data_IF_275070252378
#
_entry.id   IF_275070252378
#
_cell.length_a   1.000
_cell.length_b   1.000
_cell.length_c   1.000
_cell.angle_alpha   90.00
_cell.angle_beta   90.00
_cell.angle_gamma   90.00
#
_symmetry.space_group_name_H-M   'P 1'
#
loop_
_entity.id
_entity.type
_entity.pdbx_description
1 polymer ?
#
# COMPACT_ATOMS: atom_id res chain seq x y z
N UNK A 1 -41.44 29.13 5.64
CA UNK A 1 -40.53 29.01 4.45
C UNK A 1 -39.52 30.04 5.39
N UNK A 2 -38.29 29.09 5.55
CA UNK A 2 -37.15 29.52 5.72
C UNK A 2 -36.23 28.08 5.97
N UNK A 3 -36.19 27.79 4.55
CA UNK A 3 -34.89 26.65 4.50
C UNK A 3 -33.65 27.01 3.45
N UNK A 4 -32.87 27.39 3.89
CA UNK A 4 -32.12 27.94 2.35
C UNK A 4 -30.55 28.56 2.82
N UNK A 5 -30.29 28.60 4.31
CA UNK A 5 -29.19 29.29 4.97
C UNK A 5 -28.32 28.01 4.78
N UNK A 6 -27.39 27.95 3.62
CA UNK A 6 -25.78 28.05 2.66
C UNK A 6 -25.03 26.99 3.96
N UNK A 7 -24.82 25.51 3.60
CA UNK A 7 -24.24 24.43 3.69
C UNK A 7 -23.02 24.69 3.00
N UNK A 8 -22.50 25.93 2.70
CA UNK A 8 -21.27 26.34 1.95
C UNK A 8 -20.19 26.79 3.15
N UNK A 9 -19.93 25.84 3.86
CA UNK A 9 -18.90 26.06 4.77
C UNK A 9 -17.45 25.49 4.10
N UNK A 10 -16.95 26.25 2.87
CA UNK A 10 -16.04 26.44 2.25
C UNK A 10 -14.37 25.32 2.52
N UNK A 11 -14.53 24.33 2.04
CA UNK A 11 -13.40 23.64 1.66
C UNK A 11 -12.24 24.61 1.12
N UNK A 12 -12.59 25.80 1.11
CA UNK A 12 -12.36 26.71 -0.07
C UNK A 12 -10.60 28.10 0.22
N UNK A 13 -10.14 27.71 1.58
CA UNK A 13 -8.65 27.94 1.78
C UNK A 13 -7.64 27.06 1.98
N UNK A 14 -6.75 26.30 0.63
CA UNK A 14 -5.81 25.72 0.98
C UNK A 14 -4.76 26.94 1.13
N UNK A 15 -3.99 26.68 2.19
CA UNK A 15 -3.26 27.80 2.80
C UNK A 15 -1.72 26.65 2.58
N UNK A 16 -0.58 27.32 2.31
CA UNK A 16 0.73 27.17 1.97
C UNK A 16 1.42 26.03 3.42
N UNK A 17 0.84 26.26 4.50
CA UNK A 17 0.86 25.46 5.48
C UNK A 17 0.56 23.70 5.46
N UNK A 18 -0.57 24.02 4.71
CA UNK A 18 -1.17 22.73 4.25
C UNK A 18 0.15 21.86 2.87
N UNK A 19 0.08 22.56 2.41
CA UNK A 19 1.15 22.28 0.87
C UNK A 19 2.10 21.41 1.41
N UNK A 20 2.83 22.51 2.54
CA UNK A 20 4.06 21.61 3.08
C UNK A 20 3.93 20.11 3.76
N UNK A 21 2.65 19.85 4.80
CA UNK A 21 2.00 18.60 4.82
C UNK A 21 1.83 17.81 4.15
N UNK A 22 0.86 18.55 3.37
CA UNK A 22 0.68 17.36 2.23
C UNK A 22 1.39 16.74 0.99
N UNK A 23 3.28 17.50 0.64
CA UNK A 23 4.21 16.58 0.34
C UNK A 23 4.96 16.20 1.61
N UNK A 24 5.37 16.45 2.96
CA UNK A 24 5.74 15.66 3.54
C UNK A 24 4.69 13.97 3.76
N UNK A 25 3.42 14.15 3.60
CA UNK A 25 2.28 12.96 3.34
C UNK A 25 2.38 12.25 2.35
N UNK A 26 2.93 12.85 1.38
CA UNK A 26 2.59 12.36 -0.31
C UNK A 26 4.16 11.63 -0.12
N UNK A 27 5.03 11.93 0.50
CA UNK A 27 6.53 11.46 0.26
C UNK A 27 6.80 10.19 1.08
N UNK A 28 5.69 9.84 2.12
CA UNK A 28 5.99 8.68 3.06
C UNK A 28 5.03 7.69 2.25
N UNK A 29 4.76 7.86 1.49
CA UNK A 29 4.53 6.48 0.39
C UNK A 29 5.37 6.15 -0.49
N UNK A 30 6.55 6.40 -1.20
CA UNK A 30 7.54 6.16 -1.74
C UNK A 30 8.68 5.99 -0.81
N UNK A 31 8.85 6.68 0.16
CA UNK A 31 10.03 5.87 1.13
C UNK A 31 9.22 4.13 1.83
N UNK A 32 8.06 4.44 1.96
CA UNK A 32 7.34 3.47 3.01
C UNK A 32 7.69 1.78 1.53
N UNK A 33 7.37 2.66 0.39
CA UNK A 33 7.84 1.41 -0.80
C UNK A 33 8.98 0.66 -0.73
N UNK A 34 10.11 2.04 -0.80
CA UNK A 34 11.10 1.54 -1.09
C UNK A 34 11.77 1.11 0.59
N UNK A 35 11.25 1.14 1.46
CA UNK A 35 11.86 0.68 2.63
C UNK A 35 11.24 -1.34 2.81
N UNK A 36 10.07 -1.18 2.44
CA UNK A 36 9.74 -2.91 1.98
C UNK A 36 10.21 -3.61 1.08
N UNK A 37 10.54 -2.53 -0.20
CA UNK A 37 11.67 -3.35 -1.13
C UNK A 37 13.01 -3.63 -0.04
N UNK A 38 13.82 -2.79 0.21
CA UNK A 38 14.83 -3.08 1.28
C UNK A 38 14.53 -3.85 2.07
N UNK A 39 13.17 -4.86 2.86
CA UNK A 39 13.04 -5.28 3.53
C UNK A 39 13.24 -6.66 2.91
N UNK A 40 12.88 -7.03 2.02
CA UNK A 40 12.53 -8.25 0.77
C UNK A 40 13.94 -8.73 0.61
N UNK A 41 14.80 -7.42 0.05
CA UNK A 41 16.35 -7.82 -0.35
C UNK A 41 17.04 -8.31 0.72
N UNK A 42 17.14 -7.54 2.14
CA UNK A 42 17.81 -7.82 3.18
C UNK A 42 17.71 -8.93 4.01
N UNK A 43 16.73 -9.11 4.17
CA UNK A 43 16.45 -10.38 4.45
C UNK A 43 16.17 -12.15 4.09
N UNK A 44 16.81 -11.77 2.47
CA UNK A 44 16.73 -13.28 1.88
C UNK A 44 15.80 -13.23 0.99
N UNK A 45 14.60 -12.76 1.41
CA UNK A 45 13.00 -13.21 0.74
C UNK A 45 13.14 -12.95 -0.31
N UNK A 46 13.53 -12.56 -1.22
CA UNK A 46 13.90 -12.10 -2.91
C UNK A 46 14.29 -13.20 -3.06
N UNK A 47 14.35 -14.17 -4.16
CA UNK A 47 13.06 -14.70 -4.51
C UNK A 47 12.09 -14.95 -3.06
N UNK A 48 10.35 -15.14 -3.34
CA UNK A 48 9.54 -15.79 -1.95
C UNK A 48 9.66 -16.79 -1.26
N UNK A 49 9.92 -17.26 -0.48
CA UNK A 49 9.98 -18.80 0.21
C UNK A 49 8.83 -19.62 -0.55
N UNK A 50 9.44 -20.94 -0.73
CA UNK A 50 9.01 -21.76 -1.21
C UNK A 50 7.78 -22.22 -0.41
N UNK A 51 6.53 -22.62 -0.77
CA UNK A 51 5.79 -23.21 0.14
C UNK A 51 6.43 -24.65 0.47
N UNK A 52 6.94 -25.27 -0.22
CA UNK A 52 7.64 -26.36 -0.40
C UNK A 52 8.98 -26.85 0.31
N UNK A 53 9.32 -25.49 0.78
CA UNK A 53 10.52 -25.33 1.16
C UNK A 53 10.85 -26.37 2.83
N UNK A 54 12.11 -26.80 2.65
CA UNK A 54 11.91 -28.45 3.84
C UNK A 54 11.84 -27.18 5.28
N UNK A 55 11.41 -27.41 6.33
CA UNK A 55 11.33 -26.91 7.79
C UNK A 55 12.37 -26.37 8.44
N UNK A 56 13.87 -27.53 8.20
CA UNK A 56 14.94 -27.45 8.52
C UNK A 56 15.80 -26.06 7.60
N UNK A 57 15.46 -26.22 6.47
CA UNK A 57 16.41 -25.02 5.70
C UNK A 57 15.68 -23.56 6.12
N UNK A 58 14.56 -23.92 5.89
CA UNK A 58 13.90 -22.67 6.51
C UNK A 58 14.17 -22.10 8.07
N UNK A 59 14.81 -22.85 8.70
CA UNK A 59 14.83 -22.54 9.98
C UNK A 59 16.18 -22.10 9.88
N UNK A 60 17.36 -22.59 9.38
CA UNK A 60 18.49 -22.56 8.87
C UNK A 60 18.92 -21.18 8.55
N UNK A 61 18.21 -20.86 7.81
CA UNK A 61 18.06 -19.21 6.80
C UNK A 61 17.57 -18.22 7.96
N UNK A 62 16.83 -18.42 8.97
CA UNK A 62 16.56 -17.41 10.01
C UNK A 62 17.40 -17.49 10.92
N UNK A 63 18.11 -18.54 10.97
CA UNK A 63 19.09 -18.46 11.72
C UNK A 63 20.34 -17.88 11.62
N UNK A 64 21.01 -18.18 10.20
CA UNK A 64 21.86 -17.63 9.53
C UNK A 64 22.08 -15.89 9.09
N UNK A 65 20.13 -15.98 8.69
CA UNK A 65 20.60 -14.34 8.37
C UNK A 65 19.78 -13.57 9.18
N UNK A 66 19.62 -14.05 10.25
CA UNK A 66 18.96 -13.27 12.14
C UNK A 66 19.63 -12.47 11.61
N UNK A 67 19.98 -11.19 11.53
CA UNK A 67 20.61 -9.98 12.06
C UNK A 67 19.96 -9.06 10.98
N UNK A 68 20.18 -9.27 9.32
CA UNK A 68 19.43 -9.11 8.53
C UNK A 68 18.24 -8.99 8.43
N UNK A 69 17.20 -10.66 8.83
CA UNK A 69 15.65 -10.55 8.81
C UNK A 69 15.72 -9.18 9.70
N UNK A 70 16.00 -9.23 11.13
CA UNK A 70 15.73 -8.33 12.26
C UNK A 70 15.78 -6.53 11.50
N UNK A 71 16.96 -6.02 10.86
CA UNK A 71 16.83 -5.11 10.43
C UNK A 71 15.53 -5.02 9.45
N UNK A 72 15.59 -5.67 8.69
CA UNK A 72 14.40 -5.97 7.99
C UNK A 72 12.77 -5.41 8.24
N UNK A 73 12.39 -6.57 9.42
CA UNK A 73 11.30 -6.07 10.29
C UNK A 73 11.07 -4.69 11.10
N UNK A 74 12.61 -4.48 11.21
CA UNK A 74 12.43 -2.91 11.61
C UNK A 74 11.98 -2.21 10.54
N UNK A 75 12.46 -1.69 9.21
CA UNK A 75 12.33 -1.48 8.05
C UNK A 75 10.75 -1.70 7.52
N UNK A 76 10.20 -3.04 7.78
CA UNK A 76 9.02 -2.97 7.24
C UNK A 76 7.57 -2.30 8.83
N UNK A 77 8.14 -2.57 9.68
CA UNK A 77 7.82 -1.67 10.61
C UNK A 77 7.58 -0.59 10.78
N UNK A 78 8.31 0.21 9.85
CA UNK A 78 8.62 1.86 9.94
C UNK A 78 7.51 2.40 8.89
N UNK A 79 7.73 1.39 7.73
CA UNK A 79 6.90 1.95 6.38
C UNK A 79 5.36 1.14 6.57
N UNK A 80 4.99 0.14 7.93
CA UNK A 80 3.93 0.09 8.16
C UNK A 80 2.89 1.46 8.96
N UNK A 81 3.97 2.29 9.73
CA UNK A 81 3.04 3.30 10.38
C UNK A 81 3.74 4.77 9.43
N UNK A 82 4.31 4.65 8.08
CA UNK A 82 3.97 5.87 6.93
C UNK A 82 3.14 5.41 5.87
N UNK A 83 2.96 4.06 5.50
CA UNK A 83 1.15 4.34 4.75
C UNK A 83 0.05 4.28 5.03
N UNK A 84 -0.37 4.94 6.29
CA UNK A 84 -1.43 5.58 6.39
C UNK A 84 -1.64 7.19 6.75
N UNK A 85 -0.15 7.50 6.62
CA UNK A 85 0.16 9.10 6.34
C UNK A 85 0.38 9.66 4.87
N UNK A 86 0.52 8.48 3.83
CA UNK A 86 0.53 8.67 2.52
C UNK A 86 -0.69 8.63 2.14
N UNK A 87 -2.01 7.89 2.95
CA UNK A 87 -3.42 7.56 2.58
C UNK A 87 -3.75 8.88 2.96
N UNK A 88 -3.43 9.75 4.20
CA UNK A 88 -4.60 10.95 4.23
C UNK A 88 -3.58 11.76 3.52
N UNK A 89 -2.12 11.76 2.82
CA UNK A 89 -1.64 12.65 1.92
C UNK A 89 -2.42 12.44 0.27
N UNK A 90 -3.03 11.60 -0.01
CA UNK A 90 -3.83 11.57 -1.19
C UNK A 90 -5.02 12.00 -0.45
N UNK A 91 -5.52 11.81 0.15
CA UNK A 91 -7.22 11.83 0.43
C UNK A 91 -7.37 13.36 0.81
N UNK A 92 -6.28 14.19 1.04
CA UNK A 92 -6.40 16.01 0.89
C UNK A 92 -6.53 16.22 -0.72
N UNK A 93 -5.48 15.27 -1.06
CA UNK A 93 -5.48 15.73 -3.12
C UNK A 93 -7.00 15.99 -3.46
N UNK A 94 -7.50 14.06 -3.20
CA UNK A 94 -8.30 13.88 -3.48
C UNK A 94 -9.65 14.50 -3.29
N UNK A 95 -9.64 14.97 -2.44
CA UNK A 95 -10.53 16.39 -1.64
C UNK A 95 -11.19 17.53 -2.00
N UNK A 96 -10.05 18.15 -3.08
CA UNK A 96 -9.88 19.22 -3.80
C UNK A 96 -10.55 18.84 -5.43
N UNK A 97 -11.15 17.40 -5.55
CA UNK A 97 -12.31 17.29 -7.01
C UNK A 97 -13.18 18.16 -6.24
N UNK A 98 -13.86 18.77 -7.50
CA UNK A 98 -15.59 19.06 -7.03
C UNK A 98 -16.50 18.35 -7.04
N UNK A 99 -17.40 18.11 -6.12
CA UNK A 99 -18.59 17.13 -6.18
C UNK A 99 -18.19 15.81 -5.49
N UNK A 100 -16.77 15.33 -5.43
CA UNK A 100 -16.42 14.36 -5.05
C UNK A 100 -17.04 13.50 -3.31
N UNK A 101 -17.86 12.66 -2.85
CA UNK A 101 -18.21 12.13 -2.04
C UNK A 101 -17.46 11.97 -0.80
N UNK A 102 -17.76 12.00 0.26
CA UNK A 102 -16.93 11.34 1.43
C UNK A 102 -17.02 10.09 1.73
N UNK A 103 -17.52 9.81 1.22
CA UNK A 103 -17.28 7.93 1.38
C UNK A 103 -16.40 7.92 0.83
N UNK A 104 -16.13 8.20 -0.58
CA UNK A 104 -14.89 7.73 -1.35
C UNK A 104 -13.39 7.80 -0.76
N UNK A 105 -13.28 9.24 -0.20
CA UNK A 105 -12.45 9.99 0.59
C UNK A 105 -11.88 9.11 2.12
N UNK A 106 -13.15 8.85 2.58
CA UNK A 106 -12.99 8.01 4.00
C UNK A 106 -12.68 6.37 3.43
N UNK A 107 -13.75 5.51 2.40
CA UNK A 107 -12.95 4.30 2.06
C UNK A 107 -11.38 4.63 1.48
N UNK A 108 -10.60 5.28 0.68
CA UNK A 108 -9.80 5.23 -0.14
C UNK A 108 -8.79 5.69 1.83
N UNK A 109 -8.80 6.58 2.43
CA UNK A 109 -8.05 6.37 3.92
C UNK A 109 -7.94 5.14 4.50
N UNK A 110 -9.56 4.60 4.83
CA UNK A 110 -9.52 3.78 5.66
C UNK A 110 -8.92 2.15 5.16
N UNK A 111 -8.53 1.95 3.33
CA UNK A 111 -8.02 0.94 3.33
C UNK A 111 -6.30 1.45 3.41
N UNK A 112 -6.08 2.40 3.15
CA UNK A 112 -4.55 3.00 3.90
C UNK A 112 -4.23 2.63 4.95
N UNK A 113 -4.69 3.07 5.94
CA UNK A 113 -4.95 2.68 7.13
C UNK A 113 -4.55 0.85 7.72
N UNK A 114 -5.63 0.55 6.93
CA UNK A 114 -5.89 -1.63 6.87
C UNK A 114 -4.53 -2.18 6.35
N UNK A 115 -3.95 -1.40 5.40
CA UNK A 115 -2.79 -1.57 4.47
C UNK A 115 -1.36 -1.26 5.70
N UNK A 116 -1.15 -0.08 6.24
CA UNK A 116 -0.33 0.07 7.19
C UNK A 116 -0.41 -0.71 8.13
N UNK A 117 -1.71 -1.45 8.88
CA UNK A 117 -2.06 -1.94 9.25
C UNK A 117 -1.25 -3.81 9.46
N UNK A 118 -1.93 -3.83 8.34
CA UNK A 118 -1.62 -5.45 7.61
C UNK A 118 0.22 -5.33 7.65
N UNK A 119 0.65 -4.76 6.89
CA UNK A 119 2.32 -4.25 6.76
C UNK A 119 2.64 -4.70 8.55
N UNK A 120 2.01 -3.84 9.39
CA UNK A 120 2.87 -4.33 10.57
C UNK A 120 2.56 -5.95 10.97
N UNK A 121 1.31 -6.08 10.92
CA UNK A 121 0.92 -7.87 11.64
C UNK A 121 2.28 -8.81 10.62
N UNK A 122 1.98 -8.81 9.47
CA UNK A 122 3.23 -9.14 8.30
C UNK A 122 4.93 -9.15 9.18
N UNK A 123 5.11 -8.18 9.93
CA UNK A 123 6.43 -8.16 10.25
C UNK A 123 6.20 -8.77 11.66
N UNK A 124 5.19 -8.56 11.94
CA UNK A 124 5.41 -9.44 13.82
C UNK A 124 5.16 -10.75 13.41
N UNK A 125 4.59 -11.04 12.37
CA UNK A 125 4.85 -12.62 12.26
C UNK A 125 5.82 -13.43 11.83
N UNK A 126 7.00 -12.19 10.47
CA UNK A 126 8.17 -12.49 10.48
C UNK A 126 9.11 -12.47 11.64
N UNK A 127 8.84 -11.48 12.46
CA UNK A 127 9.18 -11.41 14.01
C UNK A 127 9.29 -12.46 15.11
N UNK A 128 8.18 -13.25 15.21
CA UNK A 128 7.56 -14.43 15.65
C UNK A 128 8.56 -15.56 15.10
N UNK A 129 8.67 -15.83 13.91
CA UNK A 129 9.57 -16.51 13.56
C UNK A 129 11.04 -16.22 13.97
N UNK A 130 11.56 -15.28 13.68
CA UNK A 130 13.00 -14.82 14.03
C UNK A 130 13.39 -14.69 15.76
N UNK A 131 12.58 -14.07 16.23
CA UNK A 131 12.75 -13.88 17.81
C UNK A 131 13.75 -15.30 18.69
N UNK A 132 13.17 -16.54 18.19
CA UNK A 132 13.84 -17.50 18.97
C UNK A 132 14.51 -18.61 18.39
N UNK A 133 16.13 -18.29 18.04
CA UNK A 133 16.79 -18.87 17.39
C UNK A 133 16.82 -20.61 18.11
N UNK A 134 16.81 -21.47 17.40
CA UNK A 134 16.92 -23.37 17.85
C UNK A 134 15.36 -23.97 18.27
N UNK A 135 14.59 -22.94 18.40
CA UNK A 135 12.92 -23.79 18.02
C UNK A 135 12.60 -24.78 16.60
N UNK A 136 11.88 -25.45 17.39
CA UNK A 136 11.11 -26.75 16.42
C UNK A 136 11.21 -26.33 14.99
N UNK A 137 12.03 -26.54 14.30
CA UNK A 137 11.96 -25.92 12.73
C UNK A 137 10.02 -25.89 12.57
N UNK A 138 9.35 -26.99 12.61
CA UNK A 138 8.13 -26.81 12.38
C UNK A 138 6.81 -26.00 12.55
N UNK A 139 7.56 -24.95 13.92
CA UNK A 139 7.10 -23.97 14.39
C UNK A 139 7.23 -22.71 13.85
N UNK A 140 9.04 -22.55 13.10
CA UNK A 140 9.63 -21.58 12.52
C UNK A 140 8.90 -21.26 11.18
N UNK A 141 8.50 -22.17 10.76
CA UNK A 141 7.94 -22.92 9.59
C UNK A 141 6.57 -22.53 9.40
N UNK A 142 5.67 -22.75 10.71
CA UNK A 142 4.17 -22.05 10.36
C UNK A 142 4.20 -20.43 11.00
N UNK A 143 5.01 -19.80 11.82
CA UNK A 143 4.98 -18.53 11.78
C UNK A 143 5.38 -17.98 10.43
N UNK A 144 6.34 -18.00 9.81
CA UNK A 144 6.78 -17.49 8.97
C UNK A 144 5.73 -17.55 7.79
N UNK A 145 5.08 -19.14 7.62
CA UNK A 145 3.62 -19.40 6.50
C UNK A 145 2.41 -18.24 6.79
N UNK A 146 2.68 -18.30 8.05
CA UNK A 146 1.58 -17.12 8.17
C UNK A 146 1.59 -15.50 8.11
N UNK A 147 3.50 -15.45 7.96
CA UNK A 147 3.44 -14.31 7.83
C UNK A 147 3.28 -13.96 5.97
N UNK A 148 3.61 -14.77 5.63
CA UNK A 148 3.31 -15.06 3.72
C UNK A 148 1.80 -14.96 3.46
N UNK A 149 1.08 -16.30 4.08
CA UNK A 149 -0.38 -15.58 4.06
C UNK A 149 -1.03 -14.37 4.23
N UNK A 150 -0.32 -13.88 5.23
CA UNK A 150 -0.82 -12.59 5.59
C UNK A 150 -0.46 -11.77 4.27
N UNK A 151 0.62 -11.57 4.14
CA UNK A 151 1.07 -11.37 2.96
C UNK A 151 0.21 -10.68 1.34
N UNK A 152 -0.20 -12.11 1.48
CA UNK A 152 -0.70 -12.69 0.23
C UNK A 152 -2.39 -12.42 0.87
N UNK A 153 -2.73 -12.73 1.22
CA UNK A 153 -4.30 -12.80 1.64
C UNK A 153 -4.97 -11.29 2.19
N UNK A 154 -3.93 -10.68 2.10
CA UNK A 154 -4.38 -9.22 2.94
C UNK A 154 -4.03 -7.71 1.52
N UNK A 155 -4.90 -8.60 0.56
CA UNK A 155 -5.45 -8.09 -0.81
C UNK A 155 -6.33 -6.76 -0.20
N UNK A 156 -7.32 -6.75 0.24
CA UNK A 156 -8.63 -6.54 0.74
C UNK A 156 -8.25 -4.78 0.42
N UNK A 157 -7.42 -4.33 1.79
CA UNK A 157 -7.30 -3.05 1.65
C UNK A 157 -6.61 -2.30 0.54
N UNK A 158 -5.82 -2.90 -0.29
CA UNK A 158 -5.12 -2.36 -1.25
C UNK A 158 -5.94 -2.43 -2.30
N UNK A 159 -6.84 -3.21 -2.49
CA UNK A 159 -8.09 -3.09 -3.94
C UNK A 159 -9.02 -2.25 -3.28
N UNK A 160 -9.53 -1.69 -2.05
CA UNK A 160 -10.29 -0.64 -1.13
C UNK A 160 -9.97 0.29 -1.66
N UNK A 161 -8.58 0.46 -1.59
CA UNK A 161 -7.91 1.90 -1.58
C UNK A 161 -7.55 2.60 -2.99
N UNK A 162 -7.02 1.31 -3.70
CA UNK A 162 -6.73 1.86 -5.32
C UNK A 162 -7.89 1.68 -6.12
N UNK A 163 -9.33 0.90 -5.73
CA UNK A 163 -10.35 1.17 -6.34
C UNK A 163 -10.76 2.67 -6.00
N UNK A 164 -10.89 2.62 -4.46
CA UNK A 164 -11.27 4.76 -4.61
C UNK A 164 -10.74 5.35 -4.92
N UNK A 165 -9.56 5.01 -4.66
CA UNK A 165 -8.73 5.87 -5.62
C UNK A 165 -9.09 6.39 -7.28
N UNK A 166 -9.02 5.42 -8.26
CA UNK A 166 -9.25 4.95 -9.06
C UNK A 166 -10.90 5.98 -9.73
N UNK A 167 -11.73 5.37 -8.61
CA UNK A 167 -13.02 6.12 -8.60
C UNK A 167 -13.44 7.56 -8.34
N UNK A 168 -12.33 8.02 -7.29
CA UNK A 168 -12.38 9.66 -7.31
C UNK A 168 -11.62 10.23 -8.54
N UNK A 169 -10.69 10.14 -9.18
CA UNK A 169 -9.95 10.39 -10.39
C UNK A 169 -11.17 10.56 -11.49
N UNK A 170 -11.95 8.80 -11.60
CA UNK A 170 -12.90 8.95 -13.02
C UNK A 170 -13.75 10.26 -12.46
N UNK A 171 -14.52 9.90 -11.40
CA UNK A 171 -15.34 10.94 -10.93
C UNK A 171 -14.67 12.61 -11.09
N UNK A 172 -13.70 13.48 -11.62
CA UNK A 172 -13.48 14.35 -12.14
C UNK A 172 -13.94 14.90 -13.55
N UNK A 173 -15.08 15.92 -13.12
CA UNK A 173 -15.86 16.23 -14.94
C UNK A 173 -15.33 17.54 -14.86
N UNK A 174 -13.97 17.79 -14.91
CA UNK A 174 -13.21 19.43 -15.39
C UNK A 174 -12.69 18.60 -16.50
N UNK A 175 -12.82 19.71 -17.47
CA UNK A 175 -11.95 19.69 -18.83
C UNK A 175 -10.11 18.96 -18.67
N UNK A 176 -9.85 19.96 -17.48
CA UNK A 176 -8.37 19.83 -17.30
C UNK A 176 -8.43 19.38 -15.79
N UNK A 177 -8.72 17.76 -15.52
CA UNK A 177 -8.52 16.71 -14.45
C UNK A 177 -7.61 17.33 -13.94
N UNK A 178 -7.65 17.31 -11.92
CA UNK A 178 -6.74 17.65 -11.30
C UNK A 178 -5.63 16.68 -11.57
N UNK A 179 -5.69 14.93 -11.72
CA UNK A 179 -5.05 14.29 -11.92
C UNK A 179 -5.42 13.32 -12.97
N UNK A 180 -4.61 13.47 -14.15
CA UNK A 180 -4.74 12.48 -15.36
C UNK A 180 -5.34 11.69 -15.58
N UNK A 181 -6.55 10.93 -16.15
CA UNK A 181 -7.54 9.96 -16.80
C UNK A 181 -6.68 8.85 -16.46
N UNK A 182 -5.38 8.79 -16.89
CA UNK A 182 -4.62 7.66 -17.41
C UNK A 182 -4.21 7.18 -16.39
N UNK A 183 -3.96 7.69 -15.32
CA UNK A 183 -2.80 7.37 -13.90
C UNK A 183 -4.21 6.91 -13.11
N UNK A 184 -5.77 6.87 -13.21
CA UNK A 184 -7.03 6.31 -12.42
C UNK A 184 -6.69 4.62 -13.28
N UNK A 185 -6.56 4.37 -14.68
CA UNK A 185 -6.45 3.40 -15.25
C UNK A 185 -5.44 2.98 -14.52
N UNK A 186 -4.05 3.38 -14.53
CA UNK A 186 -3.10 2.26 -14.08
C UNK A 186 -3.17 2.11 -12.61
N UNK A 187 -3.32 2.82 -11.69
CA UNK A 187 -3.93 2.62 -10.49
C UNK A 187 -5.20 1.67 -10.26
N UNK A 188 -6.22 1.54 -10.90
CA UNK A 188 -7.14 0.70 -11.01
C UNK A 188 -6.61 -0.71 -11.57
N UNK A 189 -5.28 -1.03 -12.66
CA UNK A 189 -5.10 -2.33 -12.70
C UNK A 189 -4.17 -3.24 -11.67
N UNK A 190 -3.81 -2.21 -10.55
CA UNK A 190 -3.13 -2.51 -9.49
C UNK A 190 -4.28 -3.66 -8.76
N UNK A 191 -5.57 -2.93 -8.35
CA UNK A 191 -6.60 -3.98 -7.90
C UNK A 191 -6.91 -5.16 -8.84
N UNK A 192 -6.78 -5.12 -9.82
CA UNK A 192 -7.02 -6.67 -11.07
C UNK A 192 -5.69 -7.08 -10.67
N UNK A 193 -4.56 -6.86 -10.40
CA UNK A 193 -3.50 -8.00 -10.32
C UNK A 193 -3.47 -8.21 -8.83
N UNK A 194 -4.02 -7.22 -7.79
CA UNK A 194 -3.80 -7.83 -6.40
C UNK A 194 -4.90 -9.60 -6.66
N UNK A 195 -6.41 -9.85 -7.25
CA UNK A 195 -7.21 -10.53 -7.18
C UNK A 195 -6.25 -12.01 -7.09
N UNK A 196 -5.65 -12.62 -7.70
CA UNK A 196 -5.10 -14.14 -7.89
C UNK A 196 -4.44 -14.36 -6.55
N UNK A 197 -3.64 -13.08 -6.21
CA UNK A 197 -3.17 -12.72 -4.87
C UNK A 197 -3.63 -13.23 -3.60
N UNK A 198 -4.08 -12.49 -3.62
CA UNK A 198 -5.73 -12.35 -2.49
C UNK A 198 -6.54 -13.90 -2.18
N UNK A 199 -7.10 -13.93 -3.44
CA UNK A 199 -8.56 -14.82 -3.69
C UNK A 199 -7.49 -16.53 -3.62
N UNK A 200 -6.44 -16.62 -4.33
CA UNK A 200 -6.12 -17.50 -5.38
C UNK A 200 -4.91 -18.14 -4.52
N UNK A 201 -3.77 -17.74 -4.38
CA UNK A 201 -2.34 -17.94 -3.80
C UNK A 201 -2.60 -19.10 -2.68
N UNK A 202 -3.27 -19.40 -1.51
CA UNK A 202 -3.59 -19.84 -0.85
C UNK A 202 -4.17 -21.18 -0.93
N UNK A 203 -4.24 -21.31 -2.05
CA UNK A 203 -4.96 -22.68 -2.68
C UNK A 203 -3.67 -23.71 -3.39
N UNK A 204 -2.49 -22.91 -3.50
CA UNK A 204 -1.69 -23.75 -4.39
C UNK A 204 -0.02 -23.38 -3.68
N UNK A 205 0.65 -24.58 -3.94
CA UNK A 205 1.29 -24.67 -3.40
C UNK A 205 2.58 -24.68 -4.39
N UNK A 206 2.72 -24.98 -5.23
CA UNK A 206 3.56 -24.91 -6.92
C UNK A 206 2.97 -24.20 -8.12
N UNK A 207 3.88 -23.96 -8.82
CA UNK A 207 3.46 -23.15 -10.04
C UNK A 207 2.92 -21.79 -10.34
N UNK A 208 2.38 -20.94 -10.96
CA UNK A 208 2.51 -19.39 -11.55
C UNK A 208 1.26 -18.74 -10.19
N UNK A 209 0.30 -19.93 -9.59
CA UNK A 209 -0.48 -19.37 -8.66
C UNK A 209 0.01 -19.37 -6.98
N UNK A 210 1.02 -20.33 -7.04
CA UNK A 210 1.25 -20.45 -5.75
C UNK A 210 2.08 -19.06 -5.02
N UNK A 211 1.79 -19.21 -4.23
CA UNK A 211 2.44 -17.44 -3.80
C UNK A 211 3.87 -16.73 -3.64
N UNK A 212 4.40 -18.22 -4.54
CA UNK A 212 6.24 -17.32 -4.61
C UNK A 212 6.23 -18.07 -6.25
N UNK A 213 5.07 -17.76 -7.34
CA UNK A 213 4.78 -17.47 -8.55
C UNK A 213 4.64 -16.22 -9.24
N UNK A 214 4.20 -16.47 -10.50
CA UNK A 214 4.24 -15.15 -11.31
C UNK A 214 3.22 -14.62 -11.20
N UNK A 215 1.75 -14.99 -11.08
CA UNK A 215 0.75 -14.52 -11.16
C UNK A 215 0.56 -13.96 -9.62
N UNK A 216 0.79 -14.35 -8.82
CA UNK A 216 0.24 -14.08 -7.58
C UNK A 216 1.65 -13.12 -6.55
N UNK A 217 2.81 -13.28 -6.82
CA UNK A 217 4.25 -12.34 -6.78
C UNK A 217 4.21 -11.69 -7.52
N UNK A 218 4.95 -11.97 -8.67
CA UNK A 218 6.31 -10.86 -9.48
C UNK A 218 5.14 -10.03 -10.29
N UNK A 219 3.80 -10.44 -10.64
CA UNK A 219 3.12 -9.23 -11.79
C UNK A 219 2.52 -8.33 -10.41
N UNK A 220 2.26 -8.99 -9.62
CA UNK A 220 1.57 -7.42 -8.70
C UNK A 220 2.96 -6.72 -8.04
N UNK A 221 3.63 -7.53 -7.44
CA UNK A 221 4.91 -6.69 -6.98
C UNK A 221 5.62 -5.77 -8.32
N UNK A 222 5.84 -6.12 -9.51
CA UNK A 222 6.38 -4.91 -10.38
C UNK A 222 5.43 -4.21 -11.08
N UNK A 223 4.10 -4.48 -10.94
CA UNK A 223 3.44 -4.35 -11.67
C UNK A 223 2.74 -2.73 -10.76
N UNK A 224 2.59 -3.37 -9.42
CA UNK A 224 2.46 -2.24 -8.53
C UNK A 224 3.70 -1.06 -8.49
N UNK A 225 4.75 -1.50 -7.97
CA UNK A 225 5.57 -0.85 -8.36
C UNK A 225 5.72 0.51 -9.44
N UNK A 226 5.47 -0.13 -10.91
CA UNK A 226 5.50 0.51 -11.95
C UNK A 226 4.12 1.75 -12.19
N UNK A 227 2.94 0.79 -11.34
CA UNK A 227 1.60 1.90 -11.55
C UNK A 227 1.62 2.93 -10.06
N UNK A 228 2.04 2.39 -9.21
CA UNK A 228 2.44 3.91 -7.88
C UNK A 228 3.78 4.44 -8.22
N UNK A 229 4.38 4.97 -9.33
CA UNK A 229 5.28 5.72 -9.96
C UNK A 229 4.03 6.81 -10.31
N UNK A 230 3.33 6.60 -11.37
CA UNK A 230 2.55 7.82 -12.34
C UNK A 230 1.50 8.42 -10.65
N UNK A 231 1.22 7.53 -9.72
CA UNK A 231 0.64 8.26 -9.12
C UNK A 231 1.15 9.16 -8.03
N UNK A 232 2.49 8.56 -7.42
CA UNK A 232 3.23 9.46 -6.98
C UNK A 232 3.32 11.13 -7.40
N UNK A 233 3.85 10.82 -8.61
CA UNK A 233 4.16 11.99 -9.33
C UNK A 233 2.81 13.13 -9.79
N UNK A 234 1.95 12.54 -10.00
CA UNK A 234 0.80 12.98 -9.90
C UNK A 234 0.41 13.84 -9.04
N UNK A 235 0.26 13.07 -7.97
CA UNK A 235 -0.47 13.69 -6.35
C UNK A 235 1.06 14.48 -6.26
N UNK A 236 1.97 14.61 -6.38
CA UNK A 236 3.21 15.48 -5.49
C UNK A 236 2.74 16.97 -6.91
N UNK A 237 2.58 16.60 -8.45
CA UNK A 237 2.27 17.80 -8.84
C UNK A 237 1.03 18.23 -8.91
N UNK A 238 -0.31 17.68 -8.21
CA UNK A 238 -1.67 18.64 -7.77
C UNK A 238 -1.17 19.21 -6.16
N UNK A 239 -0.28 18.69 -5.35
CA UNK A 239 0.02 19.15 -3.96
C UNK A 239 1.00 20.33 -4.59
N UNK A 240 1.76 20.89 -6.01
CA UNK A 240 2.12 21.43 -5.76
C UNK A 240 1.27 22.55 -6.83
N UNK A 241 0.36 22.24 -7.24
CA UNK A 241 -1.16 23.59 -8.00
C UNK A 241 -1.34 24.01 -7.05
N UNK A 242 -1.12 25.02 -6.24
CA UNK A 242 -1.53 26.38 -5.81
C UNK A 242 -2.99 26.32 -6.67
N UNK A 243 -4.02 26.32 -6.42
CA UNK A 243 -5.56 26.70 -7.05
C UNK A 243 -5.59 28.18 -6.58
N UNK A 244 -5.08 29.12 -7.97
CA UNK A 244 -5.75 30.20 -7.84
C UNK A 244 -7.30 30.60 -7.91
N UNK A 245 -6.90 31.53 -6.34
CA UNK A 245 -8.12 32.28 -6.99
C UNK A 245 -9.19 32.37 -7.74
N UNK A 246 -10.24 31.78 -8.12
CA UNK A 246 -11.28 32.59 -8.98
C UNK A 246 -11.86 33.87 -8.68
N UNK A 247 -11.11 35.11 -8.58
CA UNK A 247 -11.92 36.28 -8.21
C UNK A 247 -12.13 36.33 -9.70
N UNK A 248 -13.64 36.38 -9.51
CA UNK A 248 -14.60 37.05 -10.21
C UNK A 248 -15.17 38.31 -9.35
#
# INVERSE_FOLDING_TARGET
>A
MASGENCQHSLSCYNPSDSRRDKAFLACGPIALFLVFIFFGASGFLPPTSPLQASQDLADHYQYSKYNINIGIFLLLLASSLWPLFAVGIGNQLARIPGIHITILILQIAGGCLLGFALALIGTFFAAAAYRPGRDPLITQLASDLAWLLYMCIGSPMILQTFAISWAIFSDGREKPLIPRWVGWTVSTISVWAIPTEYVAHCFHDGPLAWNGLLSFWIPWLWGAVSYGPLFLSMWQAAGVITKKHTA
#
